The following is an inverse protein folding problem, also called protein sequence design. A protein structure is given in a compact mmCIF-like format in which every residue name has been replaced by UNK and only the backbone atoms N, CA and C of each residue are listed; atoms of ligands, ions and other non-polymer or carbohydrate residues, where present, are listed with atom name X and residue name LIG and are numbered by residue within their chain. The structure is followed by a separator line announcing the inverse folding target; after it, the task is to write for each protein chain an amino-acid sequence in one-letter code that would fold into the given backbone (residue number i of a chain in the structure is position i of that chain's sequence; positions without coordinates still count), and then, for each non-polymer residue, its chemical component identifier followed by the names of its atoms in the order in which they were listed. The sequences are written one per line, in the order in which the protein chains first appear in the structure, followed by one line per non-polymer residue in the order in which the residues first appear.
data_IF_891848363210
#
_entry.id   IF_891848363210
#
_cell.length_a   1.000
_cell.length_b   1.000
_cell.length_c   1.000
_cell.angle_alpha   90.00
_cell.angle_beta   90.00
_cell.angle_gamma   90.00
#
_symmetry.space_group_name_H-M   'P 1'
#
loop_
_entity.id
_entity.type
_entity.pdbx_description
1 polymer ?
#
# COMPACT_ATOMS: atom_id res chain seq x y z
N UNK A 1 -22.99 27.56 -6.29
CA UNK A 1 -21.94 26.88 -7.00
C UNK A 1 -20.52 26.58 -6.13
N UNK A 2 -20.72 25.64 -5.80
CA UNK A 2 -19.43 24.54 -5.18
C UNK A 2 -18.28 24.67 -6.04
N UNK A 3 -17.26 25.01 -5.89
CA UNK A 3 -16.41 25.26 -6.62
C UNK A 3 -16.23 23.98 -7.28
N UNK A 4 -15.55 23.02 -8.42
CA UNK A 4 -15.01 22.65 -9.58
C UNK A 4 -14.39 21.54 -8.65
N UNK A 5 -14.38 21.33 -7.64
CA UNK A 5 -13.04 20.34 -6.78
C UNK A 5 -13.34 18.45 -7.51
N UNK A 6 -13.55 18.26 -8.31
CA UNK A 6 -13.65 16.69 -9.04
C UNK A 6 -12.58 16.14 -9.36
N UNK A 7 -11.50 17.37 -9.99
CA UNK A 7 -10.00 17.05 -9.73
C UNK A 7 -9.04 16.82 -8.38
N UNK A 8 -9.59 18.08 -7.97
CA UNK A 8 -9.22 17.75 -6.10
C UNK A 8 -9.75 16.39 -5.73
N UNK A 9 -11.04 15.97 -5.52
CA UNK A 9 -11.17 14.86 -4.75
C UNK A 9 -10.84 14.00 -5.65
N UNK A 10 -10.51 13.74 -6.82
CA UNK A 10 -9.39 12.83 -7.69
C UNK A 10 -8.62 12.14 -6.85
N UNK A 11 -7.49 13.77 -6.86
CA UNK A 11 -6.15 13.36 -6.48
C UNK A 11 -6.44 12.82 -5.08
N UNK A 12 -7.06 13.52 -3.99
CA UNK A 12 -7.33 13.36 -2.87
C UNK A 12 -7.51 11.58 -2.59
N UNK A 13 -8.59 10.87 -3.01
CA UNK A 13 -8.56 9.52 -3.24
C UNK A 13 -7.73 8.38 -4.12
N UNK A 14 -6.85 9.57 -4.59
CA UNK A 14 -5.58 8.69 -4.81
C UNK A 14 -4.65 8.61 -3.57
N UNK A 15 -4.71 9.70 -3.04
CA UNK A 15 -3.96 9.72 -1.69
C UNK A 15 -3.81 9.56 -0.35
N UNK A 16 -5.24 8.87 -0.20
CA UNK A 16 -6.04 8.48 0.65
C UNK A 16 -5.37 7.29 1.31
N UNK A 17 -4.74 6.34 0.46
CA UNK A 17 -4.25 5.35 0.95
C UNK A 17 -2.73 5.58 2.02
N UNK A 18 -2.01 6.21 1.54
CA UNK A 18 -0.42 6.62 1.51
C UNK A 18 -0.67 7.54 2.41
N UNK A 19 -1.54 8.76 2.50
CA UNK A 19 -1.39 10.10 3.27
C UNK A 19 -3.13 10.21 3.77
N UNK A 20 -3.06 10.08 5.30
CA UNK A 20 -4.31 9.64 6.23
C UNK A 20 -4.80 11.84 6.23
N UNK A 21 -3.51 12.71 5.73
CA UNK A 21 -4.42 13.71 5.93
C UNK A 21 -5.39 14.08 4.43
N UNK A 22 -5.16 13.23 3.73
CA UNK A 22 -5.76 13.42 2.04
C UNK A 22 -7.40 13.17 2.75
N UNK A 23 -7.64 12.05 3.89
CA UNK A 23 -8.73 11.81 4.12
C UNK A 23 -9.56 12.78 4.97
N UNK A 24 -8.67 13.32 5.89
CA UNK A 24 -9.26 13.98 6.66
C UNK A 24 -9.85 15.73 5.99
N UNK A 25 -9.49 16.31 4.48
CA UNK A 25 -9.47 16.89 3.54
C UNK A 25 -10.19 16.19 2.24
N UNK A 26 -10.84 15.24 2.16
CA UNK A 26 -11.78 14.60 1.66
C UNK A 26 -12.95 14.74 2.49
N UNK A 27 -13.07 14.31 3.74
CA UNK A 27 -14.08 14.88 4.57
C UNK A 27 -14.54 15.85 4.95
N UNK A 28 -13.76 17.29 4.75
CA UNK A 28 -14.25 18.79 4.77
C UNK A 28 -14.63 18.99 3.75
N UNK A 29 -14.47 18.37 2.24
CA UNK A 29 -15.11 18.92 1.33
C UNK A 29 -16.32 18.22 0.84
N UNK A 30 -16.45 16.74 1.73
CA UNK A 30 -18.06 15.75 1.94
C UNK A 30 -19.03 16.73 2.80
N UNK A 31 -18.24 17.52 3.91
CA UNK A 31 -19.07 18.32 4.71
C UNK A 31 -19.72 19.69 3.72
N UNK A 32 -18.58 20.34 3.03
CA UNK A 32 -19.21 21.54 2.61
C UNK A 32 -20.31 20.85 1.41
N UNK A 33 -20.38 20.13 0.68
CA UNK A 33 -21.62 19.57 -0.19
C UNK A 33 -22.33 19.14 0.91
N UNK A 34 -22.29 18.75 1.68
CA UNK A 34 -23.72 18.48 2.80
C UNK A 34 -24.11 19.58 3.03
N UNK A 35 -23.51 20.75 3.71
CA UNK A 35 -23.66 21.76 4.07
C UNK A 35 -24.43 22.70 3.14
N UNK A 36 -24.19 22.63 1.97
CA UNK A 36 -24.49 23.49 0.65
C UNK A 36 -25.85 22.56 0.04
N UNK A 37 -25.91 21.79 0.86
CA UNK A 37 -27.30 20.45 0.52
C UNK A 37 -27.19 20.78 -1.35
N UNK A 38 -25.77 19.92 -2.12
CA UNK A 38 -25.51 19.81 -2.90
C UNK A 38 -24.84 18.12 -3.23
N UNK A 39 -25.72 17.65 -4.60
CA UNK A 39 -25.55 15.99 -4.63
C UNK A 39 -23.87 16.14 -4.37
N UNK A 40 -23.28 15.26 -3.59
CA UNK A 40 -21.80 14.80 -3.69
C UNK A 40 -21.35 14.13 -5.47
N UNK A 41 -20.32 14.31 -5.83
CA UNK A 41 -19.68 13.49 -6.45
C UNK A 41 -19.79 11.83 -6.46
N UNK A 42 -20.33 10.78 -6.95
CA UNK A 42 -20.53 9.51 -6.66
C UNK A 42 -18.70 9.08 -6.08
N UNK A 43 -17.97 9.18 -6.53
CA UNK A 43 -16.85 8.76 -5.88
C UNK A 43 -16.64 9.16 -4.60
N UNK A 44 -16.88 10.41 -4.51
CA UNK A 44 -16.73 10.57 -2.94
C UNK A 44 -18.04 9.65 -2.04
N UNK A 45 -19.38 10.18 -2.82
CA UNK A 45 -20.60 9.32 -1.95
C UNK A 45 -19.96 8.01 -1.58
N UNK A 46 -19.62 7.25 -2.83
CA UNK A 46 -19.14 5.96 -2.58
C UNK A 46 -17.99 5.70 -1.53
N UNK A 47 -17.13 6.32 -1.68
CA UNK A 47 -16.05 6.17 -0.41
C UNK A 47 -16.39 6.35 1.19
N UNK A 48 -17.20 7.48 1.41
CA UNK A 48 -18.09 7.09 2.95
C UNK A 48 -19.01 6.62 2.93
N UNK A 49 -19.60 6.06 2.05
CA UNK A 49 -20.81 5.35 2.50
C UNK A 49 -19.76 3.43 2.67
N UNK A 50 -18.80 3.08 2.26
CA UNK A 50 -18.11 2.45 2.24
C UNK A 50 -17.61 2.33 3.73
N UNK A 51 -16.81 3.35 4.18
CA UNK A 51 -16.70 3.77 5.47
C UNK A 51 -17.62 3.36 6.46
N UNK A 52 -18.82 4.11 6.62
CA UNK A 52 -19.83 3.86 7.22
C UNK A 52 -20.42 2.81 7.74
N UNK A 53 -20.55 2.02 6.78
CA UNK A 53 -21.17 0.79 6.20
C UNK A 53 -19.97 -0.40 6.94
N UNK A 54 -18.75 -0.13 6.88
CA UNK A 54 -18.25 -1.22 7.83
C UNK A 54 -18.04 -0.58 9.65
N UNK A 55 -18.26 0.45 9.80
CA UNK A 55 -18.48 1.38 10.91
C UNK A 55 -20.01 0.20 11.75
N UNK A 56 -20.84 0.04 10.46
CA UNK A 56 -22.28 -0.20 11.02
C UNK A 56 -22.52 -1.10 11.36
N UNK A 57 -21.14 -2.44 10.61
CA UNK A 57 -21.36 -3.83 10.73
C UNK A 57 -20.84 -3.97 11.48
N UNK A 58 -19.87 -3.39 12.63
CA UNK A 58 -18.97 -3.78 14.10
C UNK A 58 -20.00 -4.50 15.16
N UNK A 59 -19.11 -5.97 15.48
CA UNK A 59 -20.14 -6.22 16.06
C UNK A 59 -19.91 -6.02 17.46
N UNK A 60 -20.46 -5.92 18.93
CA UNK A 60 -20.38 -5.58 19.93
C UNK A 60 -18.86 -6.53 20.62
N UNK A 61 -18.03 -5.65 20.98
CA UNK A 61 -16.82 -6.32 21.77
C UNK A 61 -16.89 -7.08 22.84
N UNK A 62 -16.33 -8.70 22.71
CA UNK A 62 -16.62 -9.57 23.42
C UNK A 62 -15.82 -8.96 25.26
N UNK A 63 -14.96 -7.93 25.26
CA UNK A 63 -13.87 -7.43 26.28
C UNK A 63 -14.56 -6.46 27.06
N UNK A 64 -15.64 -6.16 26.88
CA UNK A 64 -16.35 -5.06 27.73
C UNK A 64 -16.02 -3.78 27.09
N UNK A 65 -15.23 -4.28 26.46
CA UNK A 65 -15.26 -2.12 25.56
C UNK A 65 -16.58 -1.61 25.07
N UNK A 66 -16.98 -0.45 25.22
CA UNK A 66 -18.05 0.38 24.41
C UNK A 66 -17.96 0.02 22.76
N UNK A 67 -19.28 -0.57 22.47
CA UNK A 67 -19.29 -0.19 21.08
C UNK A 67 -19.26 0.89 20.08
N UNK A 68 -19.35 1.97 20.67
CA UNK A 68 -19.15 2.78 20.03
C UNK A 68 -17.29 3.16 19.97
N UNK A 69 -16.42 3.19 20.78
CA UNK A 69 -15.00 3.23 20.63
C UNK A 69 -14.73 2.54 19.18
N UNK A 70 -15.53 1.61 19.08
CA UNK A 70 -15.10 0.22 18.10
C UNK A 70 -15.34 0.57 16.58
N UNK A 71 -16.95 1.12 16.82
CA UNK A 71 -17.61 1.69 15.87
C UNK A 71 -16.86 3.11 15.09
N UNK A 72 -16.12 4.14 15.98
CA UNK A 72 -14.99 4.90 15.87
C UNK A 72 -13.80 4.27 14.82
N UNK A 73 -13.50 3.09 15.88
CA UNK A 73 -12.03 2.56 15.19
C UNK A 73 -12.17 1.87 13.54
N UNK A 74 -13.61 1.33 13.43
CA UNK A 74 -13.95 0.96 12.29
C UNK A 74 -14.16 2.11 11.09
N UNK A 75 -14.61 3.12 11.54
CA UNK A 75 -15.30 4.51 10.61
C UNK A 75 -13.63 4.98 10.67
N UNK A 76 -12.58 5.00 11.35
CA UNK A 76 -11.08 5.44 10.62
C UNK A 76 -10.22 5.25 10.20
N UNK A 77 -11.02 3.54 10.30
CA UNK A 77 -10.47 2.70 9.43
C UNK A 77 -10.87 2.48 7.49
N UNK A 78 -12.18 2.54 7.59
CA UNK A 78 -12.99 2.63 6.75
C UNK A 78 -12.53 3.89 5.72
N UNK A 79 -12.35 4.80 6.23
CA UNK A 79 -11.83 6.35 5.71
C UNK A 79 -10.15 6.42 5.55
N UNK A 80 -9.56 5.28 5.84
CA UNK A 80 -8.45 5.08 5.78
C UNK A 80 -7.41 6.05 6.83
N UNK A 81 -8.34 6.85 7.39
CA UNK A 81 -7.45 7.36 8.53
C UNK A 81 -6.74 6.71 9.89
N UNK A 82 -6.75 5.52 9.83
CA UNK A 82 -5.89 4.76 10.78
C UNK A 82 -5.81 3.68 10.35
N UNK A 83 -4.16 3.36 10.27
CA UNK A 83 -3.74 2.04 9.05
C UNK A 83 -4.02 0.46 9.94
N UNK A 84 -4.53 -0.42 8.82
CA UNK A 84 -5.58 -1.24 8.68
C UNK A 84 -5.13 -2.06 10.10
N UNK A 85 -6.52 -2.86 10.72
CA UNK A 85 -6.32 -3.30 12.24
C UNK A 85 -4.91 -4.33 12.39
N UNK A 86 -4.75 -4.91 11.20
CA UNK A 86 -3.41 -5.79 11.41
C UNK A 86 -2.02 -5.25 11.63
N UNK A 87 -2.02 -3.66 11.87
CA UNK A 87 -0.90 -2.89 11.91
C UNK A 87 -0.45 -2.59 10.93
N UNK A 88 -0.15 -1.99 10.40
CA UNK A 88 1.38 -1.43 9.34
C UNK A 88 1.38 -0.32 8.74
N UNK A 89 2.58 0.51 9.05
CA UNK A 89 2.60 2.11 8.03
C UNK A 89 2.24 1.71 6.76
N UNK A 90 1.53 2.31 5.94
CA UNK A 90 1.05 2.29 4.55
C UNK A 90 2.75 1.95 3.94
N UNK A 91 2.55 1.14 3.11
CA UNK A 91 3.90 0.99 2.36
C UNK A 91 4.58 2.37 1.93
N UNK A 92 5.21 2.62 2.04
CA UNK A 92 6.71 3.56 1.65
C UNK A 92 6.84 3.09 0.28
N UNK A 93 6.25 3.63 -0.66
CA UNK A 93 6.64 3.06 -2.06
C UNK A 93 8.11 3.21 -2.10
N UNK A 94 9.26 1.97 -1.62
CA UNK A 94 10.53 1.93 -2.15
C UNK A 94 10.37 1.89 -3.63
N UNK A 95 11.00 2.38 -4.36
CA UNK A 95 11.42 2.05 -5.74
C UNK A 95 11.55 0.66 -6.02
N UNK A 96 10.86 -0.24 -6.57
CA UNK A 96 10.97 -1.11 -7.02
C UNK A 96 12.35 -1.81 -7.57
N UNK A 97 12.98 -0.85 -8.50
CA UNK A 97 13.75 -0.79 -9.25
C UNK A 97 15.18 -1.11 -8.44
N UNK A 98 15.36 -0.33 -7.29
CA UNK A 98 16.65 0.01 -6.30
C UNK A 98 16.36 -1.93 -5.62
N UNK A 99 15.34 -2.62 -5.04
CA UNK A 99 15.43 -3.61 -4.43
C UNK A 99 15.52 -4.65 -5.09
N UNK A 100 15.17 -4.55 -6.32
CA UNK A 100 15.28 -5.80 -7.28
C UNK A 100 16.25 -5.48 -7.80
N UNK A 101 17.33 -4.34 -8.40
CA UNK A 101 18.52 -4.11 -8.96
C UNK A 101 19.38 -5.14 -8.12
N UNK A 102 19.04 -4.68 -6.53
CA UNK A 102 20.50 -5.15 -5.36
C UNK A 102 19.86 -6.71 -5.30
N UNK A 103 19.13 -7.19 -5.07
CA UNK A 103 18.57 -8.36 -5.45
C UNK A 103 19.10 -9.66 -6.45
N UNK A 104 18.56 -8.96 -7.80
CA UNK A 104 19.41 -9.28 -8.65
C UNK A 104 20.98 -9.50 -9.12
N UNK A 105 21.61 -8.60 -8.59
CA UNK A 105 23.21 -8.31 -8.28
C UNK A 105 23.57 -9.10 -7.87
N UNK A 106 23.18 -9.02 -6.39
CA UNK A 106 23.66 -9.55 -4.70
C UNK A 106 23.43 -11.18 -4.50
N UNK A 107 21.98 -11.02 -4.46
CA UNK A 107 21.10 -11.96 -4.36
C UNK A 107 21.27 -13.69 -4.16
N UNK A 108 22.38 -13.82 -4.75
CA UNK A 108 22.57 -15.40 -5.30
C UNK A 108 24.63 -15.45 -3.69
N UNK A 109 25.03 -14.62 -4.08
CA UNK A 109 26.16 -14.67 -2.94
C UNK A 109 26.01 -14.08 -2.03
N UNK A 110 25.29 -13.33 -1.48
CA UNK A 110 24.89 -12.65 -0.15
C UNK A 110 24.31 -13.04 0.83
N UNK A 111 23.98 -13.55 1.85
CA UNK A 111 23.04 -13.91 3.18
C UNK A 111 22.14 -12.70 3.51
N UNK A 112 20.95 -13.74 3.80
CA UNK A 112 19.62 -11.92 3.58
C UNK A 112 19.92 -10.66 4.60
N UNK A 113 20.55 -11.65 5.67
CA UNK A 113 20.90 -10.66 6.55
C UNK A 113 21.85 -9.43 6.40
N UNK A 114 23.18 -9.02 5.82
CA UNK A 114 23.63 -8.51 4.77
C UNK A 114 22.74 -7.66 3.81
N UNK A 115 22.20 -8.39 3.27
CA UNK A 115 21.40 -7.67 2.30
C UNK A 115 20.26 -6.38 3.18
N UNK A 116 19.53 -6.66 4.08
CA UNK A 116 18.43 -6.47 4.83
C UNK A 116 18.98 -4.82 5.50
N UNK A 117 20.58 -5.59 5.72
CA UNK A 117 21.32 -4.72 6.73
C UNK A 117 21.82 -2.82 5.75
N UNK A 118 22.24 -3.49 4.55
CA UNK A 118 22.64 -2.38 3.52
C UNK A 118 21.51 -1.64 2.62
N UNK A 119 20.39 -2.71 2.73
CA UNK A 119 19.38 -1.74 2.19
C UNK A 119 18.42 -1.12 3.23
N UNK A 120 18.32 -1.07 4.44
CA UNK A 120 18.33 -0.49 5.97
C UNK A 120 18.96 0.67 5.28
N UNK A 121 20.16 1.01 5.76
CA UNK A 121 21.46 1.71 5.81
C UNK A 121 21.16 2.80 4.28
N UNK A 122 20.78 1.92 3.18
CA UNK A 122 21.08 2.77 1.80
C UNK A 122 19.95 4.01 2.05
N UNK A 123 18.62 3.34 2.81
CA UNK A 123 17.49 4.29 2.94
C UNK A 123 17.58 5.44 4.07
N UNK A 124 18.34 5.15 5.00
CA UNK A 124 18.13 5.33 5.89
C UNK A 124 18.46 7.51 5.85
N UNK A 125 18.00 7.85 6.61
CA UNK A 125 17.70 9.56 6.71
C UNK A 125 17.75 9.67 5.32
N UNK A 126 16.84 8.86 4.19
CA UNK A 126 16.05 9.61 2.99
C UNK A 126 14.15 9.63 3.21
N UNK A 127 13.51 10.26 2.51
CA UNK A 127 12.37 9.97 2.66
C UNK A 127 11.64 8.74 2.35
N UNK A 128 12.46 8.14 2.15
CA UNK A 128 11.67 6.37 1.85
C UNK A 128 12.28 5.71 3.09
N UNK A 129 13.08 5.84 4.39
CA UNK A 129 13.38 5.07 5.25
C UNK A 129 12.77 3.89 5.64
N UNK A 130 13.08 2.81 5.47
CA UNK A 130 13.00 1.55 5.45
C UNK A 130 13.73 0.70 6.60
N UNK A 131 12.73 0.15 7.70
CA UNK A 131 12.90 -0.86 8.64
C UNK A 131 13.66 -2.10 8.47
N UNK A 132 14.65 -2.45 9.18
CA UNK A 132 15.19 -3.52 8.74
C UNK A 132 14.31 -4.88 8.68
N UNK A 133 13.29 -5.15 9.05
CA UNK A 133 11.82 -5.69 8.48
C UNK A 133 11.01 -5.73 7.41
N UNK A 134 10.59 -4.64 7.41
CA UNK A 134 10.28 -4.42 5.99
C UNK A 134 11.24 -4.38 4.85
N UNK A 135 12.67 -4.07 4.82
CA UNK A 135 13.85 -4.75 4.02
C UNK A 135 13.44 -6.08 3.83
N UNK A 136 13.43 -7.04 4.84
CA UNK A 136 13.70 -8.35 4.57
C UNK A 136 12.53 -8.95 3.65
N UNK A 137 11.21 -8.36 4.34
CA UNK A 137 10.08 -8.92 3.72
C UNK A 137 9.92 -8.81 2.18
N UNK A 138 10.63 -7.35 1.59
CA UNK A 138 10.53 -7.14 -0.16
C UNK A 138 12.14 -8.01 -0.52
N UNK A 139 13.18 -8.12 0.12
CA UNK A 139 13.92 -9.03 -0.09
C UNK A 139 13.07 -10.45 -1.11
N UNK A 140 12.20 -11.02 0.50
CA UNK A 140 11.75 -12.46 0.39
C UNK A 140 10.18 -12.39 -0.98
N UNK A 141 9.99 -11.03 -1.57
CA UNK A 141 9.18 -10.84 -2.23
C UNK A 141 9.43 -10.71 -3.66
N UNK A 142 10.75 -10.12 -4.07
CA UNK A 142 11.75 -9.78 -4.99
C UNK A 142 12.28 -11.48 -5.44
N UNK A 143 12.99 -12.13 -4.53
CA UNK A 143 13.38 -13.36 -4.81
C UNK A 143 12.41 -14.47 -5.10
N UNK A 144 11.10 -14.46 -4.49
CA UNK A 144 9.79 -14.68 -5.26
C UNK A 144 9.55 -14.76 -6.73
N UNK A 145 9.51 -13.21 -6.93
CA UNK A 145 8.94 -12.37 -8.30
C UNK A 145 10.08 -12.87 -9.03
N UNK A 146 11.58 -12.65 -9.27
CA UNK A 146 12.58 -13.82 -10.02
C UNK A 146 12.88 -14.44 -10.47
N UNK A 147 12.43 -15.76 -9.00
CA UNK A 147 12.13 -16.94 -9.55
C UNK A 147 11.18 -17.14 -10.53
N UNK A 148 9.98 -16.78 -10.08
CA UNK A 148 9.01 -16.65 -11.29
C UNK A 148 9.22 -16.43 -12.76
N UNK A 149 9.86 -15.12 -12.65
CA UNK A 149 10.20 -14.74 -13.44
C UNK A 149 11.23 -15.74 -14.33
N UNK A 150 12.47 -16.31 -13.99
CA UNK A 150 13.31 -17.41 -13.98
C UNK A 150 12.53 -18.63 -14.64
N UNK A 151 11.46 -19.08 -14.02
CA UNK A 151 10.69 -20.21 -14.06
C UNK A 151 10.11 -19.91 -15.62
N UNK A 152 8.97 -18.82 -15.96
CA UNK A 152 8.61 -18.77 -16.92
C UNK A 152 9.66 -18.35 -18.20
N UNK A 153 11.25 -17.81 -18.24
CA UNK A 153 11.43 -17.56 -19.03
C UNK A 153 12.11 -18.62 -19.36
N UNK A 154 12.63 -19.70 -18.64
CA UNK A 154 12.68 -21.52 -18.57
C UNK A 154 11.70 -21.94 -19.80
N UNK A 155 10.76 -21.69 -19.20
CA UNK A 155 9.36 -22.56 -20.33
C UNK A 155 9.64 -22.20 -21.19
N UNK A 156 9.31 -20.57 -21.62
CA UNK A 156 9.25 -19.67 -22.97
C UNK A 156 10.85 -20.43 -24.06
N UNK A 157 11.82 -20.44 -22.85
CA UNK A 157 13.24 -21.12 -24.05
C UNK A 157 13.02 -22.31 -24.56
N UNK A 158 12.20 -23.60 -23.60
CA UNK A 158 12.04 -24.43 -23.39
C UNK A 158 10.67 -24.77 -24.68
N UNK A 159 9.80 -24.36 -24.37
CA UNK A 159 8.95 -24.09 -25.40
C UNK A 159 8.80 -23.51 -26.87
N UNK A 160 10.45 -22.78 -26.49
CA UNK A 160 10.79 -21.91 -28.37
C UNK A 160 12.15 -23.28 -28.94
N UNK A 161 12.51 -24.08 -28.23
CA UNK A 161 13.43 -25.22 -28.65
C UNK A 161 15.02 -24.04 -28.50
N UNK A 162 14.72 -23.27 -27.82
CA UNK A 162 15.71 -21.72 -27.67
C UNK A 162 17.05 -22.31 -26.54
N UNK A 163 16.82 -23.35 -25.75
CA UNK A 163 17.85 -23.72 -24.53
C UNK A 163 19.08 -23.77 -25.33
N UNK A 164 19.13 -24.23 -26.36
CA UNK A 164 20.54 -24.30 -26.99
C UNK A 164 21.66 -23.30 -27.38
N UNK A 165 21.11 -21.83 -27.64
CA UNK A 165 21.79 -20.95 -27.74
C UNK A 165 22.72 -19.91 -26.24
N UNK A 166 22.00 -20.08 -24.97
CA UNK A 166 22.32 -19.56 -23.99
C UNK A 166 23.15 -20.79 -23.36
N UNK A 167 24.91 -20.55 -23.93
CA UNK A 167 25.79 -21.28 -23.45
C UNK A 167 26.21 -20.56 -22.06
N UNK A 168 26.43 -21.32 -20.61
CA UNK A 168 26.93 -20.62 -19.59
C UNK A 168 28.04 -20.34 -19.55
N UNK A 169 28.72 -19.08 -18.87
CA UNK A 169 29.73 -18.41 -18.89
C UNK A 169 29.88 -18.95 -17.37
#
# INVERSE_FOLDING_TARGET
MAPNNEAKIAELLRKVVSDPHAAAELLTVAADYLKAREPMPDALADYLADAFRQAARTKPPKNGKRIEDERINQLAHGLYMKRRPEGGRPPKDVPKGDVALTVAVFGEDVTETKLKAELAEAYKGTEHEIKQTTALNRIKETKAELSEARRKTREIMESNELTGIVRPR
#
